data_IF_325067762160
#
_entry.id   IF_325067762160
#
_cell.length_a   1.000
_cell.length_b   1.000
_cell.length_c   1.000
_cell.angle_alpha   90.00
_cell.angle_beta   90.00
_cell.angle_gamma   90.00
#
_symmetry.space_group_name_H-M   'P 1'
#
loop_
_entity.id
_entity.type
_entity.pdbx_description
1 polymer ?
#
# COMPACT_ATOMS: atom_id res chain seq x y z
N UNK A 1 23.83 -24.65 -38.72
CA UNK A 1 24.43 -23.04 -38.30
C UNK A 1 23.53 -22.31 -37.51
N UNK A 2 23.89 -22.12 -36.09
CA UNK A 2 23.03 -21.11 -35.58
C UNK A 2 23.72 -19.98 -34.81
N UNK A 3 23.22 -19.14 -35.81
CA UNK A 3 22.94 -17.48 -35.98
C UNK A 3 23.82 -16.52 -34.77
N UNK A 4 24.65 -16.52 -34.45
CA UNK A 4 26.06 -15.85 -33.41
C UNK A 4 25.02 -14.53 -33.02
N UNK A 5 23.93 -13.73 -33.14
CA UNK A 5 23.31 -12.67 -33.03
C UNK A 5 22.38 -13.19 -32.06
N UNK A 6 21.91 -14.44 -31.97
CA UNK A 6 20.50 -14.58 -31.05
C UNK A 6 21.37 -15.28 -29.88
N UNK A 7 22.63 -15.63 -29.69
CA UNK A 7 23.38 -16.01 -28.00
C UNK A 7 23.39 -14.66 -27.46
N UNK A 8 24.18 -13.69 -28.64
CA UNK A 8 24.16 -12.39 -27.96
C UNK A 8 23.30 -11.91 -26.96
N UNK A 9 21.69 -11.94 -27.26
CA UNK A 9 20.74 -11.31 -26.96
C UNK A 9 20.09 -12.14 -25.99
N UNK A 10 20.47 -13.24 -25.61
CA UNK A 10 20.24 -13.95 -24.68
C UNK A 10 20.90 -14.16 -23.19
N UNK A 11 22.21 -13.77 -23.72
CA UNK A 11 22.77 -13.88 -22.60
C UNK A 11 22.77 -12.16 -22.08
N UNK A 12 22.60 -11.34 -22.58
CA UNK A 12 22.65 -9.93 -21.69
C UNK A 12 20.90 -9.91 -21.23
N UNK A 13 19.78 -10.45 -21.90
CA UNK A 13 18.43 -10.70 -21.19
C UNK A 13 18.48 -11.54 -19.52
N UNK A 14 19.41 -12.84 -19.66
CA UNK A 14 20.04 -13.72 -18.44
C UNK A 14 20.85 -12.93 -17.74
N UNK A 15 21.60 -12.29 -18.24
CA UNK A 15 22.46 -11.57 -17.45
C UNK A 15 21.63 -10.43 -16.67
N UNK A 16 20.58 -9.31 -17.36
CA UNK A 16 19.60 -8.67 -16.40
C UNK A 16 18.87 -8.92 -15.73
N UNK A 17 18.30 -10.54 -15.76
CA UNK A 17 17.20 -11.10 -14.64
C UNK A 17 18.18 -11.47 -13.48
N UNK A 18 19.40 -11.84 -13.82
CA UNK A 18 20.36 -12.05 -12.44
C UNK A 18 20.81 -11.37 -11.57
N UNK A 19 21.06 -9.84 -12.31
CA UNK A 19 21.15 -8.22 -11.72
C UNK A 19 19.74 -7.35 -11.09
N UNK A 20 18.44 -8.28 -11.45
CA UNK A 20 17.06 -7.50 -10.87
C UNK A 20 17.10 -8.66 -9.34
N UNK A 21 17.84 -10.25 -9.97
CA UNK A 21 17.28 -11.10 -8.93
C UNK A 21 18.50 -10.89 -7.58
N UNK A 22 19.54 -10.31 -7.52
CA UNK A 22 20.05 -10.18 -6.54
C UNK A 22 19.72 -8.99 -5.66
N UNK A 23 18.92 -8.05 -6.28
CA UNK A 23 18.04 -6.79 -5.85
C UNK A 23 16.92 -7.48 -4.72
N UNK A 24 16.57 -8.10 -5.34
CA UNK A 24 15.05 -9.09 -4.99
C UNK A 24 15.81 -9.64 -3.47
N UNK A 25 16.83 -10.48 -3.15
CA UNK A 25 17.33 -11.14 -2.18
C UNK A 25 17.40 -10.51 -0.98
N UNK A 26 17.03 -8.83 -0.82
CA UNK A 26 17.29 -8.14 0.64
C UNK A 26 15.97 -7.37 0.85
N UNK A 27 14.79 -7.33 0.29
CA UNK A 27 13.51 -7.67 1.10
C UNK A 27 13.61 -8.56 2.02
N UNK A 28 14.25 -7.89 3.29
CA UNK A 28 13.69 -8.66 4.41
C UNK A 28 12.70 -8.61 4.76
N UNK A 29 11.82 -9.65 4.90
CA UNK A 29 10.41 -9.82 5.66
C UNK A 29 10.76 -8.96 7.13
N UNK A 30 10.68 -8.05 7.49
CA UNK A 30 10.72 -6.99 8.65
C UNK A 30 9.53 -8.05 9.18
N UNK A 31 9.53 -9.03 10.14
CA UNK A 31 8.06 -9.21 11.17
C UNK A 31 7.39 -8.04 11.56
N UNK A 32 6.42 -8.16 11.64
CA UNK A 32 5.31 -7.25 11.81
C UNK A 32 5.45 -7.17 13.55
N UNK A 33 6.56 -6.32 13.68
CA UNK A 33 6.71 -5.71 15.24
C UNK A 33 7.56 -7.02 16.09
N UNK A 34 8.55 -6.82 16.88
CA UNK A 34 9.15 -7.58 17.46
C UNK A 34 7.97 -8.47 18.31
N UNK A 35 7.98 -10.11 17.87
CA UNK A 35 7.03 -11.30 18.72
C UNK A 35 8.15 -10.90 20.28
N UNK A 36 7.76 -9.83 21.17
CA UNK A 36 8.67 -9.91 22.53
C UNK A 36 8.33 -11.12 23.25
N UNK A 37 9.29 -11.89 23.01
CA UNK A 37 9.07 -13.37 23.59
C UNK A 37 8.53 -13.15 25.30
N UNK A 38 7.48 -13.94 25.76
CA UNK A 38 6.76 -13.88 26.96
C UNK A 38 7.78 -14.01 27.93
N UNK A 39 8.45 -14.86 27.64
CA UNK A 39 9.73 -15.44 28.76
C UNK A 39 10.65 -14.18 29.32
N UNK A 40 11.15 -13.75 27.98
CA UNK A 40 12.32 -12.59 28.00
C UNK A 40 11.46 -11.44 29.03
N UNK A 41 10.41 -11.47 28.69
CA UNK A 41 9.69 -9.96 29.35
C UNK A 41 9.65 -10.57 30.81
N UNK A 42 9.38 -11.56 31.07
CA UNK A 42 9.57 -12.38 32.40
C UNK A 42 10.09 -12.37 33.42
N UNK A 43 11.27 -12.57 32.89
CA UNK A 43 12.90 -12.27 33.52
C UNK A 43 13.39 -10.79 33.30
N UNK A 44 13.04 -10.22 32.38
CA UNK A 44 13.83 -8.93 32.36
C UNK A 44 12.75 -7.94 33.52
N UNK A 45 11.78 -7.88 33.41
CA UNK A 45 10.41 -7.58 34.39
C UNK A 45 10.48 -8.04 35.74
N UNK A 46 11.02 -9.16 35.95
CA UNK A 46 11.56 -9.70 37.38
C UNK A 46 12.92 -9.44 38.07
N UNK A 47 13.55 -9.21 36.91
CA UNK A 47 15.21 -8.20 37.40
C UNK A 47 14.95 -6.81 37.58
N UNK A 48 13.84 -6.03 36.79
CA UNK A 48 13.95 -4.76 37.00
C UNK A 48 13.14 -4.71 38.13
N UNK A 49 12.07 -5.71 39.06
CA UNK A 49 11.31 -5.49 40.47
C UNK A 49 12.75 -5.98 41.36
N UNK A 50 12.96 -6.97 41.33
CA UNK A 50 14.31 -6.95 41.95
C UNK A 50 15.11 -5.48 42.44
N UNK A 51 15.79 -5.04 41.52
CA UNK A 51 16.01 -4.00 41.38
C UNK A 51 15.99 -2.73 41.97
N UNK A 52 14.70 -2.77 41.97
CA UNK A 52 13.53 -1.18 42.24
C UNK A 52 13.44 -1.74 43.23
N UNK A 53 13.46 -2.86 44.40
CA UNK A 53 13.11 -3.69 45.38
C UNK A 53 14.39 -3.39 46.56
N UNK A 54 15.38 -3.60 45.76
CA UNK A 54 16.76 -3.09 46.33
C UNK A 54 16.65 -1.81 46.55
N UNK A 55 16.35 -1.02 45.78
CA UNK A 55 16.75 0.12 45.76
C UNK A 55 15.71 1.00 46.77
N UNK A 56 14.71 0.75 47.43
CA UNK A 56 13.80 1.01 47.85
C UNK A 56 14.30 -0.11 49.53
N UNK A 57 14.87 -0.76 49.84
CA UNK A 57 15.99 -0.82 50.86
C UNK A 57 15.24 -2.32 50.93
N UNK A 58 14.56 -3.20 50.26
CA UNK A 58 14.28 -4.19 50.26
C UNK A 58 14.83 -5.35 49.05
N UNK A 59 16.02 -5.78 49.86
CA UNK A 59 16.98 -7.00 48.95
C UNK A 59 16.50 -8.69 49.25
N UNK A 60 15.38 -8.77 50.05
CA UNK A 60 14.96 -9.90 50.63
C UNK A 60 13.77 -10.81 50.25
N UNK A 61 13.18 -9.71 49.78
CA UNK A 61 11.60 -10.39 49.39
C UNK A 61 11.39 -11.28 47.92
N UNK A 62 10.59 -11.99 48.19
CA UNK A 62 10.31 -12.66 46.65
C UNK A 62 9.80 -11.93 45.75
N UNK A 63 10.32 -11.97 44.88
CA UNK A 63 9.94 -11.14 43.45
C UNK A 63 8.64 -12.15 42.85
N UNK A 64 7.51 -12.21 42.96
CA UNK A 64 6.66 -12.62 42.13
C UNK A 64 6.83 -12.90 40.72
N UNK A 65 6.10 -14.27 39.96
CA UNK A 65 5.84 -14.38 38.56
C UNK A 65 5.03 -12.80 37.95
N UNK A 66 5.41 -12.86 36.50
CA UNK A 66 5.04 -12.07 35.62
C UNK A 66 3.35 -12.31 34.89
N UNK A 67 2.53 -11.60 35.40
CA UNK A 67 1.08 -12.10 34.39
C UNK A 67 0.78 -11.71 33.38
N UNK A 68 0.77 -12.05 32.20
CA UNK A 68 0.15 -11.53 30.97
C UNK A 68 -1.19 -11.25 30.65
N UNK A 69 -1.46 -10.37 30.81
CA UNK A 69 -3.24 -9.97 31.05
C UNK A 69 -3.83 -9.66 29.54
N UNK A 70 -2.68 -9.88 28.41
CA UNK A 70 -3.14 -9.56 27.07
C UNK A 70 -2.66 -8.04 26.30
N UNK A 71 -3.14 -8.21 24.76
CA UNK A 71 -2.57 -7.00 24.54
C UNK A 71 -1.55 -6.38 24.70
N UNK A 72 0.13 -7.76 24.88
CA UNK A 72 0.96 -7.28 25.24
C UNK A 72 0.95 -6.72 26.45
N UNK A 73 0.23 -6.71 27.57
CA UNK A 73 0.35 -6.17 28.80
C UNK A 73 0.66 -6.98 30.08
N UNK A 74 1.52 -6.88 30.63
CA UNK A 74 2.98 -7.20 31.64
C UNK A 74 2.48 -6.55 33.14
N UNK A 75 1.87 -7.72 33.99
CA UNK A 75 1.86 -7.13 35.53
C UNK A 75 2.81 -8.04 36.61
N UNK A 76 3.20 -7.01 37.50
CA UNK A 76 4.42 -7.46 38.24
C UNK A 76 3.88 -6.85 39.79
N UNK A 77 3.11 -7.87 40.31
CA UNK A 77 2.71 -7.77 41.99
C UNK A 77 3.60 -7.47 43.12
N UNK A 78 4.44 -6.51 43.10
CA UNK A 78 5.59 -5.77 44.21
C UNK A 78 4.75 -6.24 45.47
N UNK A 79 3.86 -5.80 45.45
CA UNK A 79 2.94 -5.45 46.63
C UNK A 79 3.69 -4.94 48.14
N UNK A 80 4.65 -3.85 47.06
CA UNK A 80 5.70 -2.60 48.25
C UNK A 80 6.10 -1.55 47.83
N UNK A 81 6.11 -0.59 48.11
CA UNK A 81 6.51 0.68 47.82
C UNK A 81 7.67 0.87 46.67
N UNK A 82 7.83 1.57 46.61
CA UNK A 82 8.64 1.57 45.09
C UNK A 82 8.66 3.15 44.67
N UNK A 83 10.58 3.46 44.73
CA UNK A 83 10.52 4.72 44.74
C UNK A 83 10.52 5.13 42.86
N UNK A 84 9.49 5.86 42.58
CA UNK A 84 9.05 5.83 41.36
C UNK A 84 10.21 6.67 40.06
N UNK A 85 11.22 7.47 40.69
CA UNK A 85 12.48 8.64 40.41
C UNK A 85 13.37 7.51 39.69
N UNK A 86 13.29 6.26 40.22
CA UNK A 86 14.48 5.35 39.82
C UNK A 86 13.44 3.94 38.56
N UNK A 87 12.52 4.22 38.62
CA UNK A 87 11.63 3.28 38.01
C UNK A 87 11.94 3.59 36.41
N UNK A 88 12.04 4.70 35.73
CA UNK A 88 11.96 4.76 34.16
C UNK A 88 13.75 4.13 33.77
N UNK A 89 14.70 4.94 34.57
CA UNK A 89 15.76 4.30 34.51
C UNK A 89 16.44 2.50 34.78
N UNK A 90 15.58 1.91 35.61
CA UNK A 90 16.06 0.71 36.08
C UNK A 90 15.02 0.15 35.16
N UNK A 91 14.04 0.37 33.99
CA UNK A 91 13.44 -0.40 32.85
C UNK A 91 14.02 -0.46 31.95
N UNK A 92 14.63 1.17 31.69
CA UNK A 92 15.46 1.40 30.50
C UNK A 92 16.87 0.28 30.44
N UNK A 93 17.45 0.20 31.39
CA UNK A 93 19.05 -0.80 31.76
C UNK A 93 18.45 -2.00 31.89
N UNK A 94 17.14 -2.32 31.86
CA UNK A 94 16.76 -4.08 32.06
C UNK A 94 16.37 -4.63 30.70
N UNK A 95 15.64 -3.58 29.87
CA UNK A 95 15.53 -4.21 28.91
C UNK A 95 16.55 -3.46 27.51
N UNK A 96 17.12 -2.79 27.75
CA UNK A 96 18.18 -2.94 27.21
C UNK A 96 19.10 -4.09 27.24
N UNK A 97 19.79 -4.39 28.63
CA UNK A 97 20.28 -5.34 28.85
C UNK A 97 19.89 -6.73 28.28
N UNK A 98 18.49 -7.28 28.31
CA UNK A 98 17.34 -8.19 27.47
C UNK A 98 17.16 -7.89 26.58
N UNK A 99 17.97 -7.02 25.36
CA UNK A 99 17.38 -7.06 24.19
C UNK A 99 16.36 -6.78 23.68
N UNK A 100 15.35 -6.30 24.56
CA UNK A 100 13.54 -5.47 24.56
C UNK A 100 13.80 -4.79 23.38
N UNK A 101 13.19 -4.46 22.60
CA UNK A 101 13.24 -3.43 21.97
C UNK A 101 11.56 -3.13 21.21
N UNK A 102 10.82 -1.99 21.85
CA UNK A 102 10.01 -1.47 21.31
C UNK A 102 9.40 -0.14 22.10
N UNK A 103 8.77 0.51 21.28
CA UNK A 103 8.05 1.34 22.74
C UNK A 103 7.12 0.70 23.74
N UNK A 104 6.88 1.02 24.84
CA UNK A 104 6.77 0.78 26.18
C UNK A 104 5.46 1.82 26.75
N UNK A 105 4.79 1.46 27.67
CA UNK A 105 3.92 2.40 28.47
C UNK A 105 4.02 1.77 29.83
N UNK A 106 4.27 2.59 31.00
CA UNK A 106 4.08 1.81 32.22
C UNK A 106 3.16 2.38 33.13
N UNK A 107 2.59 1.97 34.34
CA UNK A 107 1.61 2.23 35.19
C UNK A 107 2.02 1.88 35.99
N UNK A 108 1.69 2.66 37.19
CA UNK A 108 1.69 2.10 39.07
C UNK A 108 0.17 1.64 39.10
N UNK A 109 -0.12 0.44 39.57
CA UNK A 109 -1.20 0.69 40.13
C UNK A 109 -1.51 1.03 41.52
N UNK A 110 -2.71 1.26 42.30
CA UNK A 110 -2.88 0.70 44.04
C UNK A 110 -3.09 -0.65 43.86
N UNK A 111 -2.51 -1.64 44.70
CA UNK A 111 -2.76 -2.72 45.29
C UNK A 111 -4.01 -2.83 45.57
N UNK A 112 -4.85 -2.04 46.17
CA UNK A 112 -6.12 -2.53 46.52
C UNK A 112 -7.07 -2.17 45.24
N UNK A 113 -6.91 -0.84 45.01
CA UNK A 113 -7.85 -0.20 43.83
C UNK A 113 -7.88 -0.92 42.29
N UNK A 114 -6.81 -1.10 42.09
CA UNK A 114 -6.17 -1.50 40.51
C UNK A 114 -6.10 0.23 39.96
N UNK A 115 -6.16 1.16 40.45
CA UNK A 115 -6.47 2.49 39.88
C UNK A 115 -4.87 2.89 39.60
N UNK A 116 -4.70 3.70 38.53
CA UNK A 116 -3.98 3.73 37.68
C UNK A 116 -3.33 5.32 38.66
N UNK A 117 -2.29 5.17 39.64
CA UNK A 117 -1.39 6.31 40.26
C UNK A 117 -0.52 7.31 39.55
N UNK A 118 0.87 6.16 38.81
CA UNK A 118 1.48 7.02 38.28
C UNK A 118 1.85 6.41 36.72
N UNK A 119 2.55 7.13 35.82
CA UNK A 119 2.86 6.08 34.91
C UNK A 119 3.23 7.01 34.10
N UNK A 120 4.40 6.72 32.87
CA UNK A 120 4.81 7.36 31.48
C UNK A 120 4.51 6.46 30.60
N UNK A 121 5.11 7.02 29.52
CA UNK A 121 5.41 6.55 28.45
C UNK A 121 6.80 6.32 27.66
N UNK A 122 7.55 5.49 27.26
CA UNK A 122 8.86 5.56 26.64
C UNK A 122 9.21 6.21 25.48
N UNK A 123 8.21 6.74 24.83
CA UNK A 123 8.02 7.98 23.77
C UNK A 123 8.30 9.24 24.45
N UNK A 124 7.67 9.30 25.47
CA UNK A 124 7.99 10.82 26.07
C UNK A 124 9.33 10.74 26.72
N UNK A 125 9.92 9.52 27.41
CA UNK A 125 11.02 9.49 28.24
C UNK A 125 12.32 9.98 27.41
N UNK A 126 12.15 9.68 25.65
CA UNK A 126 13.13 9.97 25.09
C UNK A 126 13.20 11.25 24.79
N UNK A 127 11.74 12.32 24.59
CA UNK A 127 12.18 13.66 25.07
C UNK A 127 12.71 14.24 26.13
N UNK A 128 13.30 13.08 27.61
CA UNK A 128 13.66 13.48 28.90
C UNK A 128 11.46 14.26 29.78
N UNK A 129 10.78 13.76 29.28
CA UNK A 129 9.77 13.78 29.94
C UNK A 129 9.22 12.31 30.98
N UNK A 130 8.72 12.49 32.18
CA UNK A 130 8.54 11.72 32.78
C UNK A 130 7.26 11.96 33.72
N UNK A 131 5.82 11.97 33.46
CA UNK A 131 4.94 12.77 34.75
C UNK A 131 5.30 12.59 36.29
N UNK A 132 5.11 13.57 36.72
CA UNK A 132 5.25 12.54 38.09
C UNK A 132 6.60 13.03 38.77
N UNK A 133 7.70 13.19 38.12
CA UNK A 133 9.20 12.49 38.62
C UNK A 133 9.46 13.88 39.49
N UNK A 134 10.47 13.36 40.51
CA UNK A 134 10.77 14.87 41.38
C UNK A 134 9.88 15.18 42.10
N UNK A 135 8.36 14.90 41.98
CA UNK A 135 7.35 15.41 42.93
C UNK A 135 7.33 14.44 43.98
N UNK A 136 6.97 14.79 45.42
CA UNK A 136 6.33 14.00 46.79
C UNK A 136 4.91 12.66 45.89
N UNK A 137 5.30 11.35 46.66
CA UNK A 137 4.53 10.28 45.78
C UNK A 137 4.16 9.87 46.95
N UNK A 138 3.19 9.32 46.95
CA UNK A 138 2.27 8.74 47.98
C UNK A 138 2.85 7.69 48.37
N UNK A 139 2.59 7.10 49.66
CA UNK A 139 3.23 6.02 50.23
C UNK A 139 2.43 4.90 50.45
N UNK A 140 2.32 4.40 49.19
CA UNK A 140 1.72 3.39 48.58
C UNK A 140 2.20 2.06 47.86
N UNK A 141 1.54 0.62 48.34
CA UNK A 141 1.59 -0.33 47.80
C UNK A 141 1.42 -0.01 46.10
N UNK A 142 2.64 -0.68 45.57
CA UNK A 142 2.25 -0.68 43.95
C UNK A 142 2.25 -2.17 43.34
N UNK A 143 1.46 -2.28 41.85
CA UNK A 143 1.91 -3.23 41.27
C UNK A 143 2.19 -2.36 39.61
N UNK A 144 3.70 -3.24 39.20
CA UNK A 144 3.89 -2.74 38.07
C UNK A 144 3.32 -3.18 36.81
N UNK A 145 2.31 -2.17 35.77
CA UNK A 145 2.24 -3.07 34.80
C UNK A 145 2.89 -2.20 33.66
N UNK A 146 3.30 -2.80 32.74
CA UNK A 146 4.47 -2.47 31.18
C UNK A 146 3.47 -2.73 29.88
N UNK A 147 2.98 -1.98 29.28
CA UNK A 147 2.11 -2.58 27.95
C UNK A 147 3.15 -2.05 26.86
N UNK A 148 3.80 -3.10 25.96
CA UNK A 148 4.11 -2.65 24.49
C UNK A 148 3.10 -2.10 23.63
N UNK A 149 3.68 -1.13 23.03
CA UNK A 149 2.62 -0.58 21.85
C UNK A 149 3.19 -0.99 21.02
N UNK A 150 2.39 -1.71 19.96
CA UNK A 150 2.81 -2.71 18.81
C UNK A 150 3.26 -1.26 18.01
N UNK A 151 4.24 -1.86 16.90
CA UNK A 151 4.83 -0.52 16.01
C UNK A 151 3.68 -0.65 15.22
N UNK A 152 3.70 0.63 14.94
CA UNK A 152 2.53 0.85 13.37
C UNK A 152 3.35 0.55 11.86
N UNK A 153 2.79 -0.61 11.51
CA UNK A 153 3.13 -1.09 10.34
C UNK A 153 3.32 0.23 9.45
N UNK A 154 5.08 0.20 9.13
CA UNK A 154 5.33 1.05 8.33
C UNK A 154 4.80 1.38 6.75
N UNK A 155 3.76 2.03 6.74
CA UNK A 155 2.92 2.32 5.55
C UNK A 155 4.15 2.41 4.45
N UNK A 156 4.60 1.73 3.66
CA UNK A 156 5.81 1.46 2.85
C UNK A 156 5.27 2.94 2.19
N UNK A 157 6.79 4.10 2.08
CA UNK A 157 6.10 5.54 1.39
C UNK A 157 6.10 5.45 0.34
N UNK A 158 4.94 5.74 -0.02
CA UNK A 158 4.15 5.76 -1.80
C UNK A 158 5.48 6.15 -2.77
N UNK A 159 6.47 6.93 -2.17
CA UNK A 159 7.41 7.85 -3.04
C UNK A 159 8.25 7.01 -3.41
N UNK A 160 8.83 5.39 -2.40
CA UNK A 160 9.84 4.76 -2.88
C UNK A 160 9.14 3.51 -4.00
N UNK A 161 8.08 3.25 -3.99
CA UNK A 161 7.08 2.39 -4.61
C UNK A 161 7.07 2.86 -5.87
N UNK A 162 6.79 4.36 -6.08
CA UNK A 162 6.62 5.22 -7.53
C UNK A 162 8.06 5.73 -7.86
N UNK A 163 9.11 5.80 -7.08
CA UNK A 163 10.32 5.72 -7.80
C UNK A 163 10.65 4.74 -8.52
N UNK A 164 10.82 3.25 -7.85
CA UNK A 164 10.88 1.96 -8.12
C UNK A 164 10.35 1.45 -9.87
N UNK A 165 9.00 1.67 -9.64
CA UNK A 165 7.94 1.79 -10.56
C UNK A 165 8.40 2.74 -12.15
N UNK A 166 8.63 4.10 -11.79
CA UNK A 166 9.64 4.70 -12.37
C UNK A 166 10.60 4.16 -13.03
N UNK A 167 11.62 3.88 -12.57
CA UNK A 167 12.57 3.00 -13.11
C UNK A 167 12.63 1.78 -13.92
N UNK A 168 11.79 0.93 -13.43
CA UNK A 168 11.21 0.07 -14.30
C UNK A 168 10.64 0.52 -15.43
N UNK A 169 9.59 1.25 -16.19
CA UNK A 169 9.04 1.80 -16.88
C UNK A 169 10.00 2.65 -17.59
N UNK A 170 11.45 3.30 -17.06
CA UNK A 170 12.53 4.06 -18.31
C UNK A 170 13.19 2.93 -18.40
N UNK A 171 13.37 1.92 -17.93
CA UNK A 171 14.28 0.41 -18.46
C UNK A 171 13.38 -0.44 -19.63
N UNK A 172 12.09 -0.05 -19.79
CA UNK A 172 11.56 -0.56 -20.79
C UNK A 172 11.20 0.35 -22.13
N UNK A 173 11.27 1.92 -21.43
CA UNK A 173 11.15 2.79 -22.58
C UNK A 173 12.12 3.14 -23.08
N UNK A 174 13.54 3.14 -22.65
CA UNK A 174 14.83 3.46 -23.49
C UNK A 174 15.19 2.73 -24.90
N UNK A 175 15.03 1.07 -24.35
CA UNK A 175 15.15 0.13 -25.95
C UNK A 175 14.30 -0.03 -26.71
N UNK A 176 12.71 0.92 -26.31
CA UNK A 176 11.92 0.70 -27.33
C UNK A 176 12.05 2.22 -28.15
N UNK A 177 12.23 3.41 -27.43
CA UNK A 177 12.49 4.41 -28.33
C UNK A 177 14.23 4.04 -28.99
N UNK A 178 14.82 3.48 -28.34
CA UNK A 178 16.69 3.22 -29.57
C UNK A 178 15.73 2.29 -30.87
N UNK A 179 14.65 1.55 -30.80
CA UNK A 179 14.23 0.82 -31.66
C UNK A 179 13.44 1.76 -32.45
N UNK A 180 12.86 2.34 -32.17
CA UNK A 180 12.18 3.67 -32.77
C UNK A 180 12.82 4.43 -33.57
N UNK A 181 13.99 4.68 -33.13
CA UNK A 181 15.14 5.33 -33.69
C UNK A 181 16.35 4.68 -35.02
N UNK A 182 16.10 3.60 -34.91
CA UNK A 182 16.86 2.54 -35.94
C UNK A 182 15.87 2.34 -36.47
N UNK A 183 14.67 2.68 -37.14
CA UNK A 183 13.36 2.72 -37.72
C UNK A 183 13.27 3.82 -38.69
N UNK A 184 13.89 5.21 -38.26
CA UNK A 184 14.13 6.24 -39.34
C UNK A 184 15.21 6.62 -40.55
N UNK A 185 16.27 5.44 -40.11
CA UNK A 185 17.78 5.96 -41.02
C UNK A 185 17.38 4.49 -41.88
N UNK A 186 16.26 4.14 -43.09
CA UNK A 186 16.68 3.59 -43.45
C UNK A 186 15.80 3.22 -45.15
N UNK A 187 16.04 4.20 -46.09
CA UNK A 187 16.32 4.12 -47.69
C UNK A 187 14.31 4.14 -47.73
N UNK A 188 13.96 5.35 -48.21
CA UNK A 188 13.09 5.76 -49.17
C UNK A 188 13.91 5.50 -51.01
N UNK A 189 13.57 4.03 -51.46
CA UNK A 189 13.71 4.43 -53.31
C UNK A 189 12.30 3.89 -53.27
N UNK A 190 12.00 5.09 -53.95
CA UNK A 190 10.10 4.54 -54.63
C UNK A 190 10.52 3.93 -55.96
N UNK A 191 9.68 3.24 -56.03
CA UNK A 191 8.69 2.89 -57.16
C UNK A 191 7.48 1.25 -56.95
N UNK A 192 6.26 2.06 -57.22
CA UNK A 192 5.27 0.84 -57.70
C UNK A 192 4.36 -0.10 -57.23
N UNK A 193 3.63 0.17 -56.74
CA UNK A 193 2.54 -0.83 -56.30
C UNK A 193 2.09 -1.87 -56.31
N UNK A 194 0.92 -2.76 -55.67
CA UNK A 194 -0.11 -1.97 -54.75
C UNK A 194 -0.29 -2.83 -53.28
N UNK A 195 -1.29 -2.34 -52.18
CA UNK A 195 -1.86 -3.32 -51.33
C UNK A 195 -1.49 -2.90 -50.03
N UNK A 196 -1.79 -2.08 -49.72
CA UNK A 196 -2.81 -1.88 -47.70
C UNK A 196 -2.13 -1.51 -46.51
N UNK A 197 -2.71 -1.50 -45.84
CA UNK A 197 -2.68 -1.03 -44.59
C UNK A 197 -2.03 0.12 -43.61
N UNK A 198 -2.33 1.10 -43.49
CA UNK A 198 -1.96 2.03 -42.59
C UNK A 198 -2.57 1.68 -40.94
N UNK A 199 -1.70 1.37 -40.12
CA UNK A 199 -2.05 1.18 -38.38
C UNK A 199 -2.98 2.14 -37.95
N UNK A 200 -4.12 2.51 -37.88
CA UNK A 200 -4.57 3.33 -36.98
C UNK A 200 -5.78 2.84 -36.48
N UNK A 201 -5.51 3.17 -34.82
CA UNK A 201 -6.92 3.24 -34.03
C UNK A 201 -7.92 3.55 -33.86
N UNK A 202 -8.71 3.76 -35.28
CA UNK A 202 -10.04 3.91 -35.63
C UNK A 202 -11.16 2.45 -35.69
N UNK A 203 -12.17 2.86 -34.80
CA UNK A 203 -13.36 1.51 -34.86
C UNK A 203 -14.73 2.22 -35.45
N UNK A 204 -14.75 1.18 -36.36
CA UNK A 204 -16.08 1.39 -37.28
C UNK A 204 -17.09 0.68 -36.93
N UNK A 205 -17.99 1.54 -36.84
CA UNK A 205 -19.60 0.88 -36.48
C UNK A 205 -20.78 1.15 -37.03
N UNK A 206 -21.82 0.44 -37.78
CA UNK A 206 -23.08 1.22 -38.53
C UNK A 206 -22.52 1.70 -39.57
N UNK A 207 -22.70 3.30 -39.38
CA UNK A 207 -22.39 4.25 -40.64
C UNK A 207 -21.05 5.02 -39.65
N UNK A 208 -21.11 4.57 -38.56
CA UNK A 208 -20.06 5.91 -37.31
C UNK A 208 -18.92 5.39 -37.05
N UNK A 209 -17.49 6.49 -37.28
CA UNK A 209 -16.32 5.79 -36.90
C UNK A 209 -15.63 6.44 -35.51
N UNK A 210 -15.08 5.91 -35.05
CA UNK A 210 -14.53 6.47 -33.84
C UNK A 210 -13.60 6.49 -33.98
N UNK A 211 -12.29 7.83 -34.23
CA UNK A 211 -11.23 7.73 -33.75
C UNK A 211 -10.84 7.85 -32.36
N UNK A 212 -9.87 7.04 -31.52
CA UNK A 212 -9.98 6.64 -30.43
C UNK A 212 -8.72 7.43 -29.63
N UNK A 213 -7.67 7.64 -31.40
CA UNK A 213 -6.38 8.52 -30.61
C UNK A 213 -6.57 10.25 -30.07
N UNK A 214 -7.99 10.47 -31.54
CA UNK A 214 -8.32 11.96 -31.80
C UNK A 214 -9.53 11.93 -30.68
N UNK A 215 -10.15 11.44 -29.91
CA UNK A 215 -10.97 11.35 -29.14
C UNK A 215 -12.88 12.33 -30.18
N UNK A 216 -12.91 11.42 -30.98
CA UNK A 216 -13.58 12.15 -32.60
C UNK A 216 -14.75 11.15 -32.82
N UNK A 217 -15.34 11.49 -32.47
CA UNK A 217 -16.97 10.36 -33.64
C UNK A 217 -17.38 11.29 -34.82
N UNK A 218 -17.23 10.44 -36.05
CA UNK A 218 -17.42 11.00 -37.31
C UNK A 218 -18.70 10.18 -37.72
N UNK A 219 -19.67 10.76 -38.35
CA UNK A 219 -20.82 10.53 -38.49
C UNK A 219 -21.23 10.89 -39.64
N UNK A 220 -21.60 10.80 -41.12
CA UNK A 220 -22.04 11.53 -42.49
C UNK A 220 -21.14 12.72 -42.11
N UNK A 221 -19.89 12.68 -42.69
CA UNK A 221 -19.02 13.97 -42.62
C UNK A 221 -19.17 15.17 -41.37
N UNK A 222 -19.70 15.03 -40.24
CA UNK A 222 -19.97 15.61 -39.08
C UNK A 222 -18.98 14.97 -38.01
N UNK A 223 -18.11 15.76 -37.51
CA UNK A 223 -17.23 15.31 -36.20
C UNK A 223 -18.24 16.00 -34.92
N UNK A 224 -17.91 14.76 -34.27
CA UNK A 224 -18.40 14.89 -32.66
C UNK A 224 -17.44 15.01 -31.93
N UNK A 225 -16.87 15.70 -31.45
CA UNK A 225 -15.72 15.62 -29.64
C UNK A 225 -16.44 14.96 -28.42
N UNK A 226 -15.84 14.34 -28.16
CA UNK A 226 -15.99 13.06 -27.04
C UNK A 226 -15.16 13.83 -26.12
N UNK A 227 -15.43 13.73 -24.71
CA UNK A 227 -14.82 13.58 -23.67
C UNK A 227 -13.86 12.00 -23.65
N UNK A 228 -12.52 12.32 -22.65
CA UNK A 228 -12.17 10.99 -22.49
C UNK A 228 -12.69 9.78 -22.10
N UNK A 229 -13.60 10.13 -20.85
CA UNK A 229 -14.31 8.91 -20.69
C UNK A 229 -16.02 8.60 -21.23
N UNK A 230 -16.19 9.59 -22.33
CA UNK A 230 -16.82 9.12 -23.20
C UNK A 230 -16.19 8.32 -24.17
N UNK A 231 -14.98 8.34 -24.38
CA UNK A 231 -14.82 8.03 -25.78
C UNK A 231 -14.63 6.85 -25.15
N UNK A 232 -13.89 6.45 -24.11
CA UNK A 232 -13.29 5.03 -23.41
C UNK A 232 -14.56 4.09 -23.12
N UNK A 233 -15.40 4.65 -22.54
CA UNK A 233 -16.94 3.70 -22.68
C UNK A 233 -17.17 3.57 -24.36
N UNK A 234 -17.61 4.23 -24.65
CA UNK A 234 -18.22 4.04 -26.34
C UNK A 234 -16.62 3.29 -27.00
N UNK A 235 -15.52 3.15 -26.77
CA UNK A 235 -15.11 2.18 -27.48
C UNK A 235 -14.51 0.43 -26.99
N UNK A 236 -15.01 0.56 -25.37
CA UNK A 236 -15.36 -0.67 -24.90
C UNK A 236 -16.53 -1.21 -25.07
N UNK A 237 -17.84 -0.77 -25.48
CA UNK A 237 -19.08 -1.09 -26.54
C UNK A 237 -18.71 -1.23 -27.73
N UNK A 238 -18.43 0.12 -28.47
CA UNK A 238 -18.18 -0.79 -29.95
C UNK A 238 -17.42 -1.62 -30.11
N UNK A 239 -15.89 -2.35 -29.30
CA UNK A 239 -15.51 -3.57 -28.91
C UNK A 239 -16.47 -4.73 -29.04
N UNK A 240 -17.21 -4.68 -28.55
CA UNK A 240 -18.31 -5.36 -28.05
C UNK A 240 -19.59 -5.39 -28.66
N UNK A 241 -19.54 -5.76 -29.97
CA UNK A 241 -21.32 -5.11 -30.50
C UNK A 241 -21.99 -6.26 -30.28
N UNK A 242 -22.96 -5.82 -30.26
CA UNK A 242 -24.54 -6.66 -29.85
C UNK A 242 -24.52 -7.74 -28.54
N UNK A 243 -23.31 -7.57 -27.60
CA UNK A 243 -23.14 -7.78 -27.00
C UNK A 243 -23.88 -7.32 -25.10
N UNK A 244 -23.90 -8.03 -24.03
CA UNK A 244 -24.91 -7.21 -23.34
C UNK A 244 -23.74 -7.32 -22.01
N UNK A 245 -23.12 -5.98 -22.07
CA UNK A 245 -21.92 -5.69 -20.96
C UNK A 245 -22.51 -5.15 -19.32
N UNK A 246 -22.18 -6.20 -18.14
CA UNK A 246 -22.72 -5.59 -16.86
C UNK A 246 -22.10 -3.95 -16.57
N UNK A 247 -23.05 -3.83 -15.77
CA UNK A 247 -22.66 -2.33 -15.06
C UNK A 247 -21.26 -2.02 -14.46
N UNK A 248 -21.39 -2.81 -13.62
CA UNK A 248 -19.88 -3.34 -12.65
C UNK A 248 -18.93 -3.60 -13.91
N UNK A 249 -18.57 -3.86 -15.18
CA UNK A 249 -17.68 -4.24 -16.18
C UNK A 249 -17.30 -2.87 -16.42
N UNK A 250 -18.53 -1.46 -17.38
CA UNK A 250 -18.64 -0.60 -17.71
C UNK A 250 -17.98 0.25 -16.45
N UNK A 251 -18.10 -0.26 -15.45
CA UNK A 251 -17.65 1.14 -14.42
C UNK A 251 -16.44 0.70 -14.08
N UNK A 252 -15.65 -0.57 -14.04
CA UNK A 252 -14.36 -1.19 -13.98
C UNK A 252 -13.42 -0.87 -15.15
N UNK A 253 -13.81 -1.05 -16.52
CA UNK A 253 -13.25 -0.70 -17.47
C UNK A 253 -13.11 0.72 -17.83
N UNK A 254 -13.66 1.57 -17.19
CA UNK A 254 -13.74 3.17 -17.58
C UNK A 254 -13.18 3.55 -16.45
N UNK A 255 -12.84 3.49 -14.60
CA UNK A 255 -13.21 4.00 -14.10
C UNK A 255 -11.87 3.40 -12.74
N UNK A 256 -11.71 1.71 -13.10
CA UNK A 256 -10.81 1.64 -12.15
C UNK A 256 -9.45 1.57 -11.84
N UNK A 257 -8.42 2.64 -12.77
CA UNK A 257 -7.32 2.60 -12.99
C UNK A 257 -7.31 4.40 -12.31
N UNK A 258 -8.32 5.04 -12.27
CA UNK A 258 -8.05 6.42 -12.02
C UNK A 258 -8.54 6.69 -9.87
N UNK A 259 -8.77 5.21 -9.51
CA UNK A 259 -9.17 5.05 -7.82
C UNK A 259 -10.44 6.32 -7.62
N UNK A 260 -10.86 6.72 -8.54
CA UNK A 260 -12.01 7.88 -7.58
C UNK A 260 -13.67 7.03 -8.05
N UNK A 261 -14.26 6.11 -7.41
CA UNK A 261 -15.40 5.47 -7.53
C UNK A 261 -16.34 6.53 -7.34
N UNK A 262 -17.02 7.34 -8.31
CA UNK A 262 -18.54 8.15 -8.16
C UNK A 262 -19.16 7.21 -8.55
N UNK A 263 -20.17 6.47 -7.68
CA UNK A 263 -20.45 5.72 -8.04
C UNK A 263 -22.45 6.13 -8.78
N UNK A 264 -22.65 6.87 -9.37
CA UNK A 264 -23.75 8.08 -10.02
C UNK A 264 -23.50 8.03 -11.25
N UNK A 265 -22.60 8.23 -12.07
CA UNK A 265 -21.88 8.26 -13.17
C UNK A 265 -21.97 7.60 -14.66
N UNK A 266 -21.95 5.99 -14.26
CA UNK A 266 -22.45 5.95 -15.75
C UNK A 266 -23.49 6.47 -16.45
N UNK A 267 -24.64 5.70 -16.23
CA UNK A 267 -26.28 6.67 -16.45
C UNK A 267 -25.78 7.81 -17.53
N UNK A 268 -25.24 9.04 -17.01
CA UNK A 268 -25.06 9.78 -17.55
C UNK A 268 -24.40 10.12 -18.78
N UNK A 269 -22.97 9.40 -18.38
CA UNK A 269 -21.94 9.38 -19.84
C UNK A 269 -23.18 8.53 -21.14
N UNK A 270 -23.88 7.21 -20.48
CA UNK A 270 -24.54 6.63 -21.53
C UNK A 270 -26.18 7.66 -22.03
N UNK A 271 -26.63 8.53 -21.29
CA UNK A 271 -27.28 9.76 -22.02
C UNK A 271 -26.69 10.61 -22.84
N UNK A 272 -25.27 10.83 -22.75
CA UNK A 272 -24.65 11.45 -23.61
C UNK A 272 -23.94 11.22 -24.69
N UNK A 273 -23.79 9.73 -24.74
CA UNK A 273 -23.32 8.69 -25.67
C UNK A 273 -24.87 8.74 -26.78
N UNK A 274 -26.01 8.49 -25.77
CA UNK A 274 -27.18 8.19 -26.55
C UNK A 274 -27.50 9.36 -27.54
N UNK A 275 -27.15 10.56 -26.94
CA UNK A 275 -27.51 12.06 -27.63
C UNK A 275 -26.89 12.18 -29.03
N UNK A 276 -25.63 11.74 -28.62
CA UNK A 276 -24.34 11.67 -29.81
C UNK A 276 -24.17 10.98 -31.02
N UNK A 277 -24.80 9.78 -30.97
CA UNK A 277 -25.40 8.83 -31.70
C UNK A 277 -26.74 8.61 -32.36
N UNK A 278 -27.48 9.51 -31.94
CA UNK A 278 -29.02 9.65 -32.46
C UNK A 278 -28.76 10.42 -33.50
N UNK A 279 -27.83 10.74 -34.25
CA UNK A 279 -27.20 11.16 -35.70
C UNK A 279 -27.70 9.70 -36.53
N UNK A 280 -27.02 8.53 -36.09
CA UNK A 280 -27.42 7.70 -37.02
C UNK A 280 -27.88 6.22 -36.36
N UNK A 281 -29.24 5.58 -37.03
CA UNK A 281 -30.25 5.16 -37.07
C UNK A 281 -29.84 3.46 -36.49
N UNK A 282 -28.97 3.20 -37.33
CA UNK A 282 -28.17 1.78 -37.16
C UNK A 282 -27.57 1.57 -36.38
N UNK A 283 -27.46 2.70 -35.16
CA UNK A 283 -26.48 2.50 -34.27
C UNK A 283 -27.30 2.51 -32.46
N UNK A 284 -27.53 1.83 -31.94
CA UNK A 284 -28.39 2.29 -30.49
C UNK A 284 -27.88 1.87 -29.43
N UNK A 285 -27.34 2.65 -28.35
CA UNK A 285 -26.95 1.84 -27.17
C UNK A 285 -28.54 1.53 -26.40
N UNK A 286 -28.90 0.29 -26.26
CA UNK A 286 -29.80 -0.33 -25.80
C UNK A 286 -29.92 -0.85 -23.61
N UNK A 287 -30.56 -0.69 -23.03
CA UNK A 287 -30.85 -1.01 -22.08
C UNK A 287 -31.35 -2.69 -21.42
N UNK A 288 -30.30 -3.04 -21.00
CA UNK A 288 -31.32 -4.81 -20.44
C UNK A 288 -31.20 -4.54 -18.98
N UNK A 289 -32.42 -4.79 -18.87
CA UNK A 289 -33.12 -4.40 -17.29
C UNK A 289 -32.27 -5.38 -16.33
N UNK A 290 -31.88 -4.37 -15.66
CA UNK A 290 -31.04 -5.36 -14.08
C UNK A 290 -29.69 -5.96 -14.52
N UNK A 291 -29.33 -5.89 -15.93
CA UNK A 291 -28.07 -6.45 -16.28
C UNK A 291 -26.94 -4.94 -16.64
N UNK A 292 -27.65 -4.56 -17.71
CA UNK A 292 -26.20 -3.40 -18.05
C UNK A 292 -26.48 -2.94 -19.60
N UNK A 293 -25.71 -2.72 -20.69
CA UNK A 293 -26.02 -2.10 -21.42
C UNK A 293 -24.95 -2.85 -22.28
N UNK A 294 -25.77 -2.45 -24.01
CA UNK A 294 -25.53 -3.15 -25.31
C UNK A 294 -25.72 -2.42 -26.11
N UNK A 295 -24.54 -2.18 -26.94
CA UNK A 295 -24.78 -1.22 -28.57
C UNK A 295 -24.76 -2.17 -29.24
N UNK A 296 -26.10 -1.64 -29.74
CA UNK A 296 -26.72 -2.66 -31.02
C UNK A 296 -26.44 -2.28 -32.37
N UNK A 297 -26.14 -2.84 -33.34
CA UNK A 297 -25.19 -2.02 -34.74
C UNK A 297 -26.25 -3.49 -35.49
#
# INVERSE_FOLDING_TARGET
>A
MMNTHSAKKLYFITLWISLTGLVYGQVQDTPSGPAVVSDQVNIALRAAGDRLMDISGDSTSTIPPVELLGNQSYRLDLNHHIIYDSLASVLEQTFTRHQISGPYQVALLDCNTDEVLLGYSSLDLKEGFAACMGRDQPDSCYQLMVTFIPARPATMDRSLMMGFLALLAAGIFLPILYVRRKSWFGNNIVDTSPATAEDSDQISFGTTSLDVGRQTLHHAGKAHKLTYRETKLLSVLANHPNKVLSRDQLMASVWEDEGIVVGRSLDVFISRLRKKLKDDPAVQISNAHGVGYKLEV
#
